data_IF_559837293148
#
_entry.id   IF_559837293148
#
_cell.length_a   1.000
_cell.length_b   1.000
_cell.length_c   1.000
_cell.angle_alpha   90.00
_cell.angle_beta   90.00
_cell.angle_gamma   90.00
#
_symmetry.space_group_name_H-M   'P 1'
#
loop_
_entity.id
_entity.type
_entity.pdbx_description
1 polymer ?
#
# COMPACT_ATOMS: atom_id res chain seq x y z
N UNK A 1 25.38 -1.24 17.88
CA UNK A 1 24.75 -0.28 17.51
C UNK A 1 25.37 0.38 16.40
N UNK A 2 24.94 0.49 15.04
CA UNK A 2 25.99 1.12 14.12
C UNK A 2 25.88 2.45 14.16
N UNK A 3 26.91 3.12 13.58
CA UNK A 3 27.67 4.40 14.17
C UNK A 3 28.31 4.91 12.90
N UNK A 4 27.41 6.12 12.24
CA UNK A 4 27.79 6.59 11.13
C UNK A 4 28.40 8.05 11.33
N UNK A 5 29.39 8.43 10.46
CA UNK A 5 30.21 9.46 10.34
C UNK A 5 30.40 10.06 8.99
N UNK A 6 30.14 10.92 8.96
CA UNK A 6 30.29 11.93 7.80
C UNK A 6 31.39 12.79 8.03
N UNK A 7 32.12 12.79 7.05
CA UNK A 7 33.32 13.81 7.02
C UNK A 7 33.20 15.14 5.75
N UNK A 8 34.20 16.00 6.52
CA UNK A 8 33.86 17.04 4.92
C UNK A 8 32.42 17.66 4.75
N UNK A 9 31.36 17.65 5.87
CA UNK A 9 30.06 17.97 5.77
C UNK A 9 30.53 20.04 5.56
N UNK A 10 29.51 20.45 4.27
CA UNK A 10 29.54 21.84 4.77
C UNK A 10 29.28 22.55 6.15
N UNK A 11 29.57 23.66 6.21
CA UNK A 11 29.02 24.63 7.27
C UNK A 11 27.99 24.99 7.40
N UNK A 12 27.26 25.38 6.08
CA UNK A 12 25.99 25.79 6.05
C UNK A 12 24.96 25.07 6.12
N UNK A 13 25.46 23.09 5.76
CA UNK A 13 24.42 22.31 5.70
C UNK A 13 24.14 21.94 7.83
N UNK A 14 25.68 21.71 8.28
CA UNK A 14 25.77 21.63 9.73
C UNK A 14 24.73 23.02 10.25
N UNK A 15 24.96 24.38 9.74
CA UNK A 15 23.98 24.97 10.83
C UNK A 15 22.43 24.95 10.29
N UNK A 16 22.29 24.51 8.77
CA UNK A 16 21.09 24.51 9.00
C UNK A 16 20.07 23.16 9.43
N UNK A 17 20.75 22.14 9.69
CA UNK A 17 20.07 21.30 10.44
C UNK A 17 20.33 21.35 12.01
N UNK A 18 21.04 22.52 12.50
CA UNK A 18 21.27 22.81 13.86
C UNK A 18 19.96 23.16 13.98
N UNK A 19 19.51 24.40 12.99
CA UNK A 19 18.21 25.43 13.57
C UNK A 19 16.91 24.71 13.57
N UNK A 20 17.13 23.68 12.24
CA UNK A 20 16.05 22.53 12.05
C UNK A 20 15.61 21.93 13.16
N UNK A 21 16.75 21.06 13.97
CA UNK A 21 16.79 20.65 15.09
C UNK A 21 16.26 21.20 16.23
N UNK A 22 16.63 22.98 16.09
CA UNK A 22 16.06 24.14 17.69
C UNK A 22 14.69 23.85 17.32
N UNK A 23 14.12 24.03 15.76
CA UNK A 23 12.93 23.91 15.70
C UNK A 23 12.04 23.13 15.93
N UNK A 24 12.52 21.64 16.38
CA UNK A 24 11.54 20.54 16.20
C UNK A 24 11.98 19.86 17.77
N UNK A 25 12.79 21.20 18.58
CA UNK A 25 12.88 20.49 19.54
C UNK A 25 13.52 18.97 20.61
N UNK A 26 14.48 19.19 18.91
CA UNK A 26 15.34 17.68 19.75
C UNK A 26 16.90 18.26 19.05
N UNK A 27 17.62 17.34 20.08
CA UNK A 27 18.90 17.45 19.29
C UNK A 27 19.68 17.47 17.95
N UNK A 28 20.46 17.54 17.44
CA UNK A 28 21.15 17.53 16.34
C UNK A 28 21.25 15.86 15.62
N UNK A 29 21.97 15.20 16.26
CA UNK A 29 21.63 14.26 15.98
C UNK A 29 20.43 13.42 16.15
N UNK A 30 20.15 13.87 16.80
CA UNK A 30 18.36 13.16 16.43
C UNK A 30 17.68 13.72 15.14
N UNK A 31 17.57 15.31 15.03
CA UNK A 31 17.48 15.58 13.38
C UNK A 31 18.07 14.87 12.43
N UNK A 32 18.85 14.26 12.50
CA UNK A 32 20.07 13.92 11.23
C UNK A 32 19.47 12.31 10.85
N UNK A 33 19.41 11.61 12.18
CA UNK A 33 18.59 10.40 12.25
C UNK A 33 16.79 10.31 11.73
N UNK A 34 16.40 11.38 12.04
CA UNK A 34 15.28 11.42 11.21
C UNK A 34 14.88 11.65 10.58
N UNK A 35 15.70 12.42 9.45
CA UNK A 35 15.82 12.57 8.58
C UNK A 35 16.46 11.71 7.64
N UNK A 36 17.26 10.43 8.14
CA UNK A 36 17.67 9.58 7.34
C UNK A 36 16.97 8.69 7.58
N UNK A 37 15.90 8.14 8.46
CA UNK A 37 14.85 7.58 8.45
C UNK A 37 13.56 7.91 7.69
N UNK A 38 13.67 9.06 7.70
CA UNK A 38 12.29 9.68 6.90
C UNK A 38 12.57 9.13 5.09
N UNK A 39 13.61 10.04 4.69
CA UNK A 39 14.21 9.42 3.57
C UNK A 39 14.51 8.17 3.13
N UNK A 40 14.95 7.16 4.27
CA UNK A 40 15.23 5.55 3.91
C UNK A 40 14.24 4.90 3.88
N UNK A 41 13.49 5.01 5.32
CA UNK A 41 12.40 4.43 5.18
C UNK A 41 10.78 4.63 4.91
N UNK A 42 10.25 5.66 5.29
CA UNK A 42 9.51 6.51 4.69
C UNK A 42 9.09 6.45 3.43
N UNK A 43 9.74 7.36 2.66
CA UNK A 43 10.39 7.03 1.26
C UNK A 43 10.22 6.10 0.11
N UNK A 44 10.56 5.07 1.26
CA UNK A 44 10.85 3.53 0.15
C UNK A 44 9.50 2.97 -0.39
N UNK A 45 9.60 2.94 -1.80
CA UNK A 45 8.60 2.69 -2.70
C UNK A 45 8.40 0.74 -2.37
N UNK A 46 9.40 0.54 -2.02
CA UNK A 46 8.75 -1.37 -1.58
C UNK A 46 8.79 -1.34 -0.30
N UNK A 47 8.87 -0.86 0.24
CA UNK A 47 8.00 -0.70 1.94
C UNK A 47 6.46 0.08 1.87
N UNK A 48 6.19 1.13 1.04
CA UNK A 48 5.09 1.58 0.98
C UNK A 48 4.23 0.54 -0.20
N UNK A 49 4.76 -0.72 -0.99
CA UNK A 49 4.02 -1.91 -1.66
C UNK A 49 3.58 -2.20 -0.93
N UNK A 50 4.82 -3.19 -0.29
CA UNK A 50 4.84 -3.72 0.91
C UNK A 50 3.41 -3.49 1.80
N UNK A 51 3.30 -2.38 2.58
CA UNK A 51 1.92 -2.05 3.25
C UNK A 51 1.02 -2.00 2.28
N UNK A 52 0.62 -1.54 1.25
CA UNK A 52 -0.22 -1.94 0.28
C UNK A 52 -0.64 -3.10 -0.08
N UNK A 53 0.12 -3.83 -0.43
CA UNK A 53 -0.35 -5.51 -0.57
C UNK A 53 -0.62 -6.09 0.92
N UNK A 54 0.07 -5.81 1.79
CA UNK A 54 -0.94 -6.56 3.16
C UNK A 54 -2.14 -6.15 3.55
N UNK A 55 -2.30 -4.80 3.31
CA UNK A 55 -3.90 -3.93 3.90
C UNK A 55 -4.55 -4.55 2.50
N UNK A 56 -4.11 -4.97 1.36
CA UNK A 56 -5.33 -5.34 0.41
C UNK A 56 -5.44 -7.28 0.58
N UNK A 57 -4.94 -7.87 1.46
CA UNK A 57 -4.61 -8.92 1.74
C UNK A 57 -5.39 -9.26 2.87
N UNK A 58 -5.23 -8.17 4.10
CA UNK A 58 -6.20 -8.18 4.83
C UNK A 58 -7.65 -7.85 4.42
N UNK A 59 -8.16 -6.69 3.65
CA UNK A 59 -9.15 -6.65 2.97
C UNK A 59 -9.72 -7.47 2.16
N UNK A 60 -9.16 -8.51 1.38
CA UNK A 60 -9.66 -9.77 0.85
C UNK A 60 -9.83 -10.48 2.03
N UNK A 61 -9.32 -10.89 2.73
CA UNK A 61 -9.57 -11.92 3.89
C UNK A 61 -10.99 -11.77 4.88
N UNK A 62 -11.11 -10.35 5.22
CA UNK A 62 -12.16 -9.75 5.64
C UNK A 62 -13.77 -9.80 4.62
N UNK A 63 -13.11 -9.68 3.59
CA UNK A 63 -14.27 -9.45 2.57
C UNK A 63 -14.71 -10.53 1.25
N UNK A 64 -13.91 -11.80 2.11
CA UNK A 64 -13.90 -13.39 1.12
C UNK A 64 -15.39 -13.31 0.98
N UNK A 65 -16.07 -13.06 2.39
CA UNK A 65 -17.40 -14.09 2.05
C UNK A 65 -18.40 -13.08 1.63
N UNK A 66 -18.07 -11.26 1.44
CA UNK A 66 -19.05 -10.61 0.58
C UNK A 66 -18.70 -10.37 -0.60
N UNK A 67 -17.76 -11.13 -1.53
CA UNK A 67 -17.61 -11.06 -2.84
C UNK A 67 -18.69 -11.19 -3.62
N UNK A 68 -18.97 -10.53 -4.60
CA UNK A 68 -20.13 -10.17 -5.37
C UNK A 68 -19.63 -11.54 -6.91
N UNK A 69 -20.20 -12.05 -7.32
CA UNK A 69 -20.47 -13.89 -7.85
C UNK A 69 -19.22 -12.67 -9.42
N UNK A 70 -18.35 -13.98 -9.68
CA UNK A 70 -17.28 -13.56 -10.42
C UNK A 70 -18.54 -13.23 -11.83
N UNK A 71 -17.72 -12.33 -12.69
CA UNK A 71 -18.26 -12.12 -13.80
C UNK A 71 -18.60 -13.72 -14.97
N UNK A 72 -17.31 -13.84 -14.48
CA UNK A 72 -17.15 -15.27 -15.15
C UNK A 72 -19.20 -16.51 -14.81
N UNK A 73 -19.07 -16.26 -13.12
CA UNK A 73 -20.12 -17.22 -12.69
C UNK A 73 -21.59 -15.99 -12.99
N UNK A 74 -21.56 -15.09 -12.92
CA UNK A 74 -22.69 -14.40 -13.99
C UNK A 74 -22.89 -14.53 -15.81
N UNK A 75 -22.49 -14.88 -16.07
CA UNK A 75 -22.35 -15.21 -17.70
C UNK A 75 -22.80 -16.63 -17.96
N UNK A 76 -22.24 -17.52 -16.93
CA UNK A 76 -22.55 -19.06 -16.95
C UNK A 76 -23.75 -18.93 -16.65
N UNK A 77 -24.59 -18.70 -15.29
CA UNK A 77 -25.77 -18.32 -14.80
C UNK A 77 -27.22 -17.57 -15.83
N UNK A 78 -26.81 -16.58 -16.80
CA UNK A 78 -27.40 -15.68 -17.73
C UNK A 78 -27.73 -16.85 -18.94
N UNK A 79 -26.38 -17.34 -19.45
CA UNK A 79 -26.43 -18.82 -20.80
C UNK A 79 -27.34 -19.90 -19.99
N UNK A 80 -27.12 -20.12 -18.79
CA UNK A 80 -28.32 -21.32 -18.11
C UNK A 80 -29.53 -20.88 -18.15
N UNK A 81 -30.27 -19.55 -18.12
CA UNK A 81 -31.49 -18.77 -17.97
C UNK A 81 -31.50 -18.85 -19.46
N UNK A 82 -31.11 -18.58 -20.60
CA UNK A 82 -31.27 -18.56 -22.02
C UNK A 82 -31.61 -19.56 -22.45
N UNK A 83 -30.92 -20.80 -22.26
CA UNK A 83 -31.02 -21.99 -22.44
C UNK A 83 -32.07 -22.73 -21.97
N UNK A 84 -32.37 -22.45 -20.52
CA UNK A 84 -33.86 -22.98 -20.09
C UNK A 84 -35.01 -22.42 -20.67
N UNK A 85 -34.48 -21.01 -21.03
CA UNK A 85 -36.15 -20.33 -22.02
C UNK A 85 -36.56 -20.67 -23.34
N UNK A 86 -35.14 -21.31 -23.59
CA UNK A 86 -35.23 -22.11 -25.38
C UNK A 86 -36.26 -23.47 -25.48
N UNK A 87 -35.75 -24.27 -24.02
CA UNK A 87 -35.63 -25.42 -23.86
C UNK A 87 -37.25 -25.51 -23.15
N UNK A 88 -37.39 -24.87 -22.78
CA UNK A 88 -39.22 -24.69 -22.14
C UNK A 88 -40.18 -24.54 -23.01
N UNK A 89 -39.98 -24.23 -25.07
CA UNK A 89 -41.04 -23.78 -25.25
C UNK A 89 -41.40 -24.77 -26.69
N UNK A 90 -41.22 -26.53 -26.19
CA UNK A 90 -41.47 -26.62 -27.00
C UNK A 90 -42.20 -28.11 -26.32
N UNK A 91 -43.19 -27.60 -26.07
CA UNK A 91 -44.43 -28.70 -25.49
C UNK A 91 -45.80 -28.09 -25.86
N UNK A 92 -45.95 -27.40 -26.77
CA UNK A 92 -47.33 -27.36 -27.42
C UNK A 92 -47.91 -27.43 -28.52
N UNK A 93 -48.19 -28.78 -29.13
CA UNK A 93 -49.41 -29.10 -29.70
C UNK A 93 -49.26 -30.76 -29.71
#
# INVERSE_FOLDING_TARGET
MATLTVRNLDDDIVRRLRIRAAEHGRSAEAEHRAILQSVLVCNDPATARKQIIERLAEFRRRTAGRGSPSAADQLRESRHMRLAALAGTVDET
#
